data_IF_892077263383
#
_entry.id   IF_892077263383
#
_cell.length_a   1.000
_cell.length_b   1.000
_cell.length_c   1.000
_cell.angle_alpha   90.00
_cell.angle_beta   90.00
_cell.angle_gamma   90.00
#
_symmetry.space_group_name_H-M   'P 1'
#
loop_
_entity.id
_entity.type
_entity.pdbx_description
1 polymer ?
#
# COMPACT_ATOMS: atom_id res chain seq x y z
N UNK A 1 2.49 -7.69 -11.74
CA UNK A 1 1.93 -6.01 -10.85
C UNK A 1 2.82 -5.63 -9.87
N UNK A 2 3.27 -4.86 -9.48
CA UNK A 2 4.84 -4.09 -9.13
C UNK A 2 4.04 -3.35 -7.95
N UNK A 3 4.81 -3.60 -6.94
CA UNK A 3 4.41 -2.61 -5.72
C UNK A 3 5.65 -1.94 -4.95
N UNK A 4 5.72 -0.83 -4.66
CA UNK A 4 6.78 0.06 -4.12
C UNK A 4 6.25 -0.16 -2.51
N UNK A 5 7.81 0.15 -1.89
CA UNK A 5 6.89 -0.24 -0.31
C UNK A 5 8.09 0.72 -0.04
N UNK A 6 7.78 1.72 1.26
CA UNK A 6 8.68 1.99 2.03
C UNK A 6 9.26 2.02 3.51
N UNK A 7 8.10 0.53 4.00
CA UNK A 7 8.80 0.19 5.49
C UNK A 7 9.32 -1.04 5.12
N UNK A 8 10.62 -1.12 5.28
CA UNK A 8 11.82 -2.66 5.10
C UNK A 8 10.64 -3.62 6.17
N UNK A 9 10.08 -3.10 7.34
CA UNK A 9 9.48 -4.80 7.66
C UNK A 9 8.73 -5.12 7.04
N UNK A 10 7.50 -4.33 6.47
CA UNK A 10 6.60 -4.84 5.35
C UNK A 10 6.97 -5.45 4.41
N UNK A 11 7.90 -4.59 3.61
CA UNK A 11 8.75 -5.57 2.63
C UNK A 11 9.40 -7.67 3.48
N UNK A 12 9.92 -7.10 4.38
CA UNK A 12 10.56 -8.30 4.98
C UNK A 12 9.11 -9.21 5.05
N UNK A 13 7.99 -9.22 5.70
CA UNK A 13 6.88 -9.70 6.12
C UNK A 13 6.11 -10.18 4.72
N UNK A 14 6.28 -8.97 3.98
CA UNK A 14 5.18 -9.78 2.80
C UNK A 14 6.25 -10.59 1.69
N UNK A 15 7.62 -10.32 1.55
CA UNK A 15 8.87 -11.17 0.93
C UNK A 15 8.36 -12.70 1.40
N UNK A 16 8.54 -12.78 2.78
CA UNK A 16 8.36 -13.81 3.64
C UNK A 16 7.09 -14.66 3.54
N UNK A 17 5.79 -13.79 3.20
CA UNK A 17 4.64 -15.01 2.52
C UNK A 17 4.60 -14.97 1.49
N UNK A 18 4.98 -14.04 0.63
CA UNK A 18 5.09 -14.59 -0.88
C UNK A 18 5.86 -15.72 -1.08
N UNK A 19 7.22 -15.84 -0.54
CA UNK A 19 8.08 -17.15 -0.48
C UNK A 19 7.79 -18.51 0.01
N UNK A 20 6.99 -18.25 1.32
CA UNK A 20 6.44 -19.67 2.12
C UNK A 20 5.35 -18.97 2.69
N UNK A 21 4.35 -19.43 2.00
CA UNK A 21 3.17 -18.98 2.44
C UNK A 21 2.95 -19.38 3.98
N UNK A 22 2.58 -18.76 4.82
CA UNK A 22 2.15 -18.73 6.15
C UNK A 22 1.85 -20.72 6.42
N UNK A 23 2.06 -21.07 7.12
CA UNK A 23 1.89 -22.55 7.61
C UNK A 23 -0.22 -22.25 8.90
N UNK A 24 -0.52 -22.65 8.52
CA UNK A 24 -1.76 -22.48 9.75
C UNK A 24 -1.35 -22.86 11.02
N UNK A 25 -1.13 -21.64 12.04
CA UNK A 25 -1.07 -21.75 13.24
C UNK A 25 -1.83 -20.72 13.59
N UNK A 26 -2.56 -21.07 14.63
CA UNK A 26 -4.00 -20.62 14.91
C UNK A 26 -4.34 -18.72 14.60
N UNK A 27 -5.47 -18.84 14.26
CA UNK A 27 -5.71 -17.43 13.53
C UNK A 27 -5.97 -16.72 14.54
N UNK A 28 -5.21 -16.33 15.72
CA UNK A 28 -5.27 -15.17 16.49
C UNK A 28 -4.98 -13.89 16.11
N UNK A 29 -3.94 -13.98 15.49
CA UNK A 29 -3.28 -12.46 15.07
C UNK A 29 -3.99 -11.72 13.86
N UNK A 30 -4.15 -10.40 14.29
CA UNK A 30 -4.51 -9.48 12.89
C UNK A 30 -3.41 -9.78 11.62
N UNK A 31 -2.03 -9.84 12.33
CA UNK A 31 -1.07 -9.84 11.45
C UNK A 31 -1.37 -10.72 10.30
N UNK A 32 -0.99 -12.06 10.93
CA UNK A 32 -1.00 -13.39 9.66
C UNK A 32 -2.38 -13.38 9.36
N UNK A 33 -3.71 -12.84 9.39
CA UNK A 33 -4.80 -12.63 8.54
C UNK A 33 -4.40 -12.20 7.68
N UNK A 34 -4.12 -11.45 7.42
CA UNK A 34 -3.55 -9.96 6.57
C UNK A 34 -2.29 -10.62 5.56
N UNK A 35 -1.58 -11.17 6.47
CA UNK A 35 -0.74 -11.75 5.39
C UNK A 35 -1.28 -12.98 4.66
N UNK A 36 -2.00 -13.49 5.64
CA UNK A 36 -3.06 -14.68 4.24
C UNK A 36 -3.66 -14.45 3.50
N UNK A 37 -4.35 -12.92 3.55
CA UNK A 37 -5.27 -12.28 2.34
C UNK A 37 -4.42 -11.86 1.56
N UNK A 38 -3.29 -11.42 1.82
CA UNK A 38 -2.43 -11.47 0.75
C UNK A 38 -1.45 -11.83 -0.23
N UNK A 39 -1.66 -13.26 0.65
CA UNK A 39 -1.09 -14.30 -0.01
C UNK A 39 -1.85 -14.92 -1.17
N UNK A 40 -3.27 -14.81 -0.56
CA UNK A 40 -4.83 -15.42 -1.43
C UNK A 40 -4.61 -14.19 -2.63
N UNK A 41 -4.81 -13.27 -2.40
CA UNK A 41 -4.61 -12.45 -3.50
C UNK A 41 -3.66 -12.28 -4.56
N UNK A 42 -2.49 -12.82 -4.25
CA UNK A 42 -1.05 -12.49 -5.16
C UNK A 42 -1.11 -14.21 -5.43
N UNK A 43 -1.70 -15.37 -5.60
CA UNK A 43 -2.20 -16.75 -5.82
C UNK A 43 -1.86 -16.49 -7.44
N UNK A 44 -2.49 -15.82 -8.28
CA UNK A 44 -2.87 -15.90 -9.46
C UNK A 44 -2.35 -14.50 -10.11
N UNK A 45 -1.63 -14.09 -9.53
CA UNK A 45 -0.44 -12.76 -10.23
C UNK A 45 1.02 -12.93 -9.76
N UNK A 46 1.73 -12.22 -11.13
CA UNK A 46 3.29 -12.18 -10.58
C UNK A 46 3.14 -10.54 -9.96
N UNK A 47 3.33 -10.66 -9.05
CA UNK A 47 3.98 -9.42 -7.90
C UNK A 47 4.88 -9.83 -7.77
N UNK A 48 5.59 -8.67 -8.20
CA UNK A 48 7.33 -7.55 -7.96
C UNK A 48 7.25 -6.70 -6.90
N UNK A 49 7.88 -6.83 -6.06
CA UNK A 49 8.17 -5.50 -4.34
C UNK A 49 9.40 -5.10 -4.55
N UNK A 50 9.67 -4.10 -4.69
CA UNK A 50 10.62 -2.87 -4.90
C UNK A 50 10.29 -1.86 -3.44
N UNK A 51 12.08 -2.04 -2.72
CA UNK A 51 12.05 -1.05 -1.53
C UNK A 51 12.60 0.07 -2.04
N UNK A 52 11.57 1.31 -1.84
CA UNK A 52 11.79 2.51 -2.00
C UNK A 52 11.89 3.05 -0.66
N UNK A 53 12.64 4.45 -0.92
CA UNK A 53 13.23 5.05 0.30
C UNK A 53 12.10 6.41 0.02
N UNK A 54 11.18 6.08 1.81
CA UNK A 54 9.89 7.31 1.57
C UNK A 54 10.83 8.38 1.34
N UNK A 55 9.45 9.16 0.94
CA UNK A 55 9.34 10.86 0.22
C UNK A 55 11.00 10.96 -0.36
N UNK A 56 10.67 9.95 -1.78
CA UNK A 56 11.65 9.83 -2.73
C UNK A 56 10.98 10.93 -3.64
N UNK A 57 9.92 11.41 -3.92
CA UNK A 57 9.22 12.13 -4.96
C UNK A 57 8.23 11.35 -5.88
N UNK A 58 8.12 9.78 -5.64
CA UNK A 58 7.35 8.89 -6.25
C UNK A 58 6.10 9.40 -5.93
N UNK A 59 5.32 9.76 -6.88
CA UNK A 59 3.78 10.22 -6.38
C UNK A 59 2.69 8.99 -5.77
N UNK A 60 3.36 7.78 -6.32
CA UNK A 60 2.13 6.79 -5.66
C UNK A 60 2.37 6.68 -3.98
N UNK A 61 3.70 6.78 -3.94
CA UNK A 61 4.51 6.61 -2.68
C UNK A 61 3.86 7.85 -1.31
N UNK A 62 4.08 8.89 -1.55
CA UNK A 62 3.67 10.51 -1.10
C UNK A 62 2.12 10.22 -1.21
N UNK A 63 1.95 9.45 -2.13
CA UNK A 63 0.18 9.67 -1.56
C UNK A 63 -0.46 8.03 -1.04
N UNK A 64 0.30 7.21 -0.88
CA UNK A 64 -0.10 6.46 -0.20
C UNK A 64 0.46 6.85 2.06
N UNK A 65 1.56 7.70 1.65
CA UNK A 65 1.18 8.06 2.99
C UNK A 65 0.96 8.90 3.57
N UNK A 66 0.53 9.87 2.11
CA UNK A 66 -0.92 11.30 2.79
C UNK A 66 -1.63 10.37 3.28
N UNK A 67 -2.63 9.23 2.60
CA UNK A 67 -3.59 8.87 2.76
C UNK A 67 -3.40 8.15 4.14
N UNK A 68 -2.26 7.36 4.57
CA UNK A 68 -2.15 6.47 6.39
C UNK A 68 -2.42 8.04 6.84
N UNK A 69 -1.61 9.29 6.94
CA UNK A 69 -1.87 10.23 7.91
C UNK A 69 -3.45 10.89 7.87
N UNK A 70 -4.24 11.15 6.16
CA UNK A 70 -5.37 11.32 6.74
C UNK A 70 -6.27 10.37 7.37
N UNK A 71 -6.18 9.22 7.45
CA UNK A 71 -7.03 8.17 7.68
C UNK A 71 -7.18 8.04 9.34
N UNK A 72 -5.24 8.64 9.42
CA UNK A 72 -5.35 8.51 11.48
C UNK A 72 -5.72 9.64 12.13
N UNK A 73 -5.63 10.96 11.01
CA UNK A 73 -6.34 11.95 11.73
C UNK A 73 -7.51 12.28 11.61
N UNK A 74 -8.31 11.59 10.45
CA UNK A 74 -9.97 11.24 10.73
C UNK A 74 -10.54 10.86 11.38
N UNK A 75 -9.90 9.65 12.34
CA UNK A 75 -9.97 8.66 13.63
C UNK A 75 -9.91 9.66 14.60
N UNK A 76 -8.72 10.24 14.88
CA UNK A 76 -8.68 11.49 15.78
C UNK A 76 -9.76 12.60 15.77
N UNK A 77 -10.17 12.69 15.11
CA UNK A 77 -10.79 13.67 15.00
C UNK A 77 -12.56 13.55 14.64
N UNK A 78 -12.59 12.46 14.50
CA UNK A 78 -14.20 11.70 14.44
C UNK A 78 -15.07 11.97 13.12
N UNK A 79 -13.60 12.45 11.97
CA UNK A 79 -14.55 12.70 10.82
C UNK A 79 -15.48 11.60 9.84
N UNK A 80 -16.48 12.10 8.89
CA UNK A 80 -16.90 10.96 8.86
C UNK A 80 -16.47 9.93 7.73
N UNK A 81 -16.50 8.69 8.03
CA UNK A 81 -16.21 7.44 7.07
C UNK A 81 -16.12 7.70 5.60
N UNK A 82 -17.12 8.57 5.20
CA UNK A 82 -17.44 8.88 3.63
C UNK A 82 -16.69 9.81 3.15
N UNK A 83 -16.69 10.67 3.75
CA UNK A 83 -15.69 12.23 4.00
C UNK A 83 -14.32 11.91 3.92
N UNK A 84 -13.84 10.79 4.82
CA UNK A 84 -12.40 10.16 4.26
C UNK A 84 -11.97 9.26 3.92
N UNK A 85 -12.82 8.89 3.05
CA UNK A 85 -12.87 8.14 1.70
C UNK A 85 -12.86 8.79 0.77
N UNK A 86 -13.81 9.95 0.49
CA UNK A 86 -13.62 10.93 -0.74
C UNK A 86 -12.34 11.58 -0.72
N UNK A 87 -12.17 11.93 0.38
CA UNK A 87 -10.54 12.88 0.75
C UNK A 87 -9.75 11.92 -0.12
N UNK A 88 -9.77 10.37 0.65
CA UNK A 88 -8.32 9.54 -0.24
C UNK A 88 -8.85 9.70 -0.90
N UNK A 89 -9.82 8.90 -2.03
CA UNK A 89 -10.04 8.44 -3.33
C UNK A 89 -9.63 10.06 -4.57
N UNK A 90 -9.57 11.44 -4.11
CA UNK A 90 -8.99 12.56 -4.47
C UNK A 90 -7.67 12.46 -4.77
N UNK A 91 -7.18 12.12 -3.38
CA UNK A 91 -5.39 12.13 -3.42
C UNK A 91 -4.73 10.83 -4.23
N UNK A 92 -5.57 9.71 -4.01
CA UNK A 92 -5.38 8.35 -4.94
C UNK A 92 -5.32 8.85 -6.69
N UNK A 93 -6.83 9.48 -6.98
CA UNK A 93 -6.66 10.23 -8.21
C UNK A 93 -5.65 11.01 -8.87
N UNK A 94 -5.40 12.33 -8.36
CA UNK A 94 -4.38 12.94 -8.19
C UNK A 94 -2.95 12.76 -8.62
N UNK A 95 -2.29 11.50 -7.42
CA UNK A 95 -1.23 10.91 -7.91
C UNK A 95 -1.17 9.74 -8.85
N UNK A 96 -2.00 8.96 -8.99
CA UNK A 96 -2.15 8.27 -10.36
C UNK A 96 -2.33 9.74 -12.11
N UNK A 97 -2.72 10.75 -11.75
CA UNK A 97 -2.57 11.57 -12.86
C UNK A 97 -1.03 11.93 -12.64
N UNK A 98 -0.02 12.39 -11.74
CA UNK A 98 1.20 13.05 -11.79
C UNK A 98 1.80 11.23 -11.90
N UNK A 99 1.96 10.29 -11.72
CA UNK A 99 2.69 9.45 -12.01
C UNK A 99 2.04 9.04 -13.55
N UNK A 100 1.07 8.95 -14.12
CA UNK A 100 0.65 9.00 -15.74
C UNK A 100 2.02 10.05 -16.47
N UNK A 101 1.82 11.26 -16.27
CA UNK A 101 2.29 12.58 -16.46
C UNK A 101 3.83 12.55 -16.46
N UNK A 102 4.61 11.83 -15.48
CA UNK A 102 5.95 11.51 -14.86
C UNK A 102 6.57 10.24 -16.20
N UNK A 103 5.27 9.80 -16.62
CA UNK A 103 5.87 8.41 -17.26
C UNK A 103 5.76 8.76 -18.86
N UNK A 104 5.54 10.05 -19.32
CA UNK A 104 5.40 10.36 -20.85
C UNK A 104 6.99 10.88 -20.66
N UNK A 105 7.89 10.44 -22.26
CA UNK A 105 9.13 10.79 -22.82
C UNK A 105 8.75 12.08 -22.76
N UNK A 106 9.48 13.05 -22.35
CA UNK A 106 9.84 14.37 -22.88
C UNK A 106 10.06 14.05 -24.72
N UNK A 107 9.45 14.40 -26.14
CA UNK A 107 9.74 14.57 -26.94
C UNK A 107 10.94 15.28 -27.62
#
# INVERSE_FOLDING_TARGET
MHLLIDSRQALDAVALVLDSAPQRRERSDLIERRLSSISGASANREVTVEWERGHNGHPLNDAADRIAVLVRRSAAWATGVATSADLATSIAQGAAVAFATSRRPTE
#
